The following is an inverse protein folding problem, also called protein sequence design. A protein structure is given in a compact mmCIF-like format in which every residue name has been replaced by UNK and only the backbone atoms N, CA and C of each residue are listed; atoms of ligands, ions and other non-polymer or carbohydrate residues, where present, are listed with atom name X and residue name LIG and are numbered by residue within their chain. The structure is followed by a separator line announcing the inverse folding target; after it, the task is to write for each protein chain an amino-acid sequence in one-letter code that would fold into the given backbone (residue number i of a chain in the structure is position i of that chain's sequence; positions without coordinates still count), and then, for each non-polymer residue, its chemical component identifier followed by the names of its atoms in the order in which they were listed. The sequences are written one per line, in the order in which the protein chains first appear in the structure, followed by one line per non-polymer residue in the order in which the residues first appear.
data_IF_823705386974
#
_entry.id   IF_823705386974
#
_cell.length_a   1.000
_cell.length_b   1.000
_cell.length_c   1.000
_cell.angle_alpha   90.00
_cell.angle_beta   90.00
_cell.angle_gamma   90.00
#
_symmetry.space_group_name_H-M   'P 1'
#
loop_
_entity.id
_entity.type
_entity.pdbx_description
1 polymer ?
#
# COMPACT_ATOMS: atom_id res chain seq x y z
N UNK A 1 -15.63 -13.34 4.93
CA UNK A 1 -15.67 -12.71 5.00
C UNK A 1 -14.97 -12.21 3.82
N UNK A 2 -14.05 -11.33 3.42
CA UNK A 2 -13.82 -10.15 2.49
C UNK A 2 -12.76 -11.13 1.64
N UNK A 3 -12.50 -10.41 0.18
CA UNK A 3 -11.95 -11.44 -0.75
C UNK A 3 -10.61 -10.29 -1.03
N UNK A 4 -9.95 -10.46 -1.46
CA UNK A 4 -8.46 -9.92 -1.97
C UNK A 4 -8.43 -8.62 -1.58
N UNK A 5 -7.48 -8.17 -0.26
CA UNK A 5 -7.68 -6.76 -0.05
C UNK A 5 -5.94 -6.07 -0.20
N UNK A 6 -6.17 -4.49 -0.87
CA UNK A 6 -5.55 -3.27 -1.94
C UNK A 6 -5.13 -2.83 -0.75
N UNK A 7 -3.67 -2.65 -0.04
CA UNK A 7 -3.17 -1.57 0.94
C UNK A 7 -2.28 -0.44 0.57
N UNK A 8 -2.48 0.50 0.29
CA UNK A 8 -1.93 1.83 -0.41
C UNK A 8 -1.37 2.54 0.83
N UNK A 9 -0.01 3.06 1.41
CA UNK A 9 -0.02 4.09 2.49
C UNK A 9 1.01 4.69 1.53
N UNK A 10 1.09 6.14 2.17
CA UNK A 10 2.15 6.87 2.07
C UNK A 10 3.23 7.51 3.14
N UNK A 11 4.14 7.73 3.87
CA UNK A 11 4.71 8.05 4.99
C UNK A 11 4.18 7.10 5.88
N UNK A 12 3.84 8.04 7.21
CA UNK A 12 2.91 7.54 8.03
C UNK A 12 1.49 6.74 8.04
N UNK A 13 1.31 6.85 6.93
CA UNK A 13 -0.19 6.35 7.01
C UNK A 13 0.19 5.27 6.49
N UNK A 14 0.89 4.26 6.75
CA UNK A 14 1.05 3.04 7.06
C UNK A 14 0.58 2.49 8.24
N UNK A 15 0.26 3.67 9.63
CA UNK A 15 0.36 3.53 10.87
C UNK A 15 -1.20 2.53 11.28
N UNK A 16 -2.17 3.44 10.45
CA UNK A 16 -4.09 2.54 9.99
C UNK A 16 -3.41 1.19 9.74
N UNK A 17 -2.82 1.03 8.71
CA UNK A 17 -3.01 -0.23 7.81
C UNK A 17 -2.16 -1.44 8.65
N UNK A 18 -1.14 -1.10 9.22
CA UNK A 18 -0.61 -2.20 9.92
C UNK A 18 -1.37 -2.44 10.89
N UNK A 19 -2.70 -2.10 11.46
CA UNK A 19 -3.38 -2.94 12.54
C UNK A 19 -4.13 -4.01 11.97
N UNK A 20 -4.69 -4.50 10.15
CA UNK A 20 -5.27 -4.75 9.79
C UNK A 20 -3.92 -5.65 9.02
N UNK A 21 -2.97 -5.34 8.75
CA UNK A 21 -2.30 -6.46 8.34
C UNK A 21 -1.31 -7.65 9.47
N UNK A 22 -1.58 -7.07 10.85
CA UNK A 22 -1.44 -7.90 12.52
C UNK A 22 -3.03 -8.53 12.12
N UNK A 23 -3.84 -8.16 12.12
CA UNK A 23 -4.94 -8.89 12.33
C UNK A 23 -5.00 -10.10 11.59
N UNK A 24 -4.93 -9.78 10.59
CA UNK A 24 -4.91 -10.85 9.40
C UNK A 24 -3.84 -11.67 9.91
N UNK A 25 -2.52 -11.75 10.09
CA UNK A 25 -1.56 -12.33 10.60
C UNK A 25 -2.12 -13.12 11.86
N UNK A 26 -2.86 -12.35 13.05
CA UNK A 26 -3.30 -12.92 14.78
C UNK A 26 -4.57 -13.95 14.01
N UNK A 27 -5.12 -13.87 13.02
CA UNK A 27 -6.71 -15.23 12.71
C UNK A 27 -5.71 -16.39 11.75
N UNK A 28 -4.71 -16.33 11.58
CA UNK A 28 -4.49 -17.02 10.27
C UNK A 28 -5.03 -16.66 9.10
N UNK A 29 -5.90 -15.96 8.30
CA UNK A 29 -6.33 -15.58 6.81
C UNK A 29 -4.96 -15.77 6.30
N UNK A 30 -5.95 -16.30 5.10
CA UNK A 30 -4.99 -16.82 3.59
C UNK A 30 -5.14 -16.06 2.57
N UNK A 31 -6.56 -14.95 2.99
CA UNK A 31 -7.21 -13.79 1.88
C UNK A 31 -5.77 -13.34 1.59
N UNK A 32 -5.52 -13.10 0.05
CA UNK A 32 -4.60 -12.45 -0.89
C UNK A 32 -4.85 -11.16 0.21
N UNK A 33 -3.52 -10.36 0.09
CA UNK A 33 -3.62 -9.00 0.64
C UNK A 33 -1.92 -8.52 0.34
N UNK A 34 -2.08 -7.40 -0.77
CA UNK A 34 -1.20 -6.57 -1.34
C UNK A 34 -0.64 -5.21 -0.42
N UNK A 35 0.56 -4.80 0.05
CA UNK A 35 0.73 -3.78 0.63
C UNK A 35 1.91 -2.53 -0.58
N UNK A 36 1.36 -1.72 -0.60
CA UNK A 36 2.30 -1.13 -1.37
C UNK A 36 2.28 0.29 -0.48
N UNK A 37 3.67 0.53 -0.09
CA UNK A 37 4.04 1.83 0.40
C UNK A 37 5.17 2.20 0.08
N UNK A 38 4.84 3.67 0.00
CA UNK A 38 5.78 4.82 -0.59
C UNK A 38 6.02 5.57 0.26
N UNK A 39 7.03 5.86 0.06
CA UNK A 39 8.29 6.38 1.23
C UNK A 39 9.09 7.49 0.53
N UNK A 40 10.29 8.38 1.09
CA UNK A 40 10.49 9.19 0.28
C UNK A 40 12.21 8.39 0.65
N UNK A 41 12.60 7.70 1.51
CA UNK A 41 13.87 7.29 1.84
C UNK A 41 13.72 5.69 2.30
N UNK A 42 14.59 4.69 2.82
CA UNK A 42 14.46 3.40 3.42
C UNK A 42 14.72 3.99 4.71
N UNK A 43 15.08 5.24 5.55
CA UNK A 43 15.50 5.15 6.48
C UNK A 43 13.55 6.00 7.22
N UNK A 44 12.84 6.37 6.14
CA UNK A 44 11.45 7.08 6.82
C UNK A 44 10.46 5.55 6.45
N UNK A 45 10.93 4.14 6.21
CA UNK A 45 10.03 3.36 6.71
C UNK A 45 9.43 3.02 7.82
N UNK A 46 8.56 2.94 8.39
CA UNK A 46 8.25 2.82 9.69
C UNK A 46 7.74 0.92 10.02
N UNK A 47 8.15 0.42 10.39
CA UNK A 47 7.78 -1.23 11.12
C UNK A 47 8.64 -1.85 9.69
N UNK A 48 9.40 -1.47 8.90
CA UNK A 48 10.51 -2.78 8.34
C UNK A 48 10.42 -3.50 8.84
N UNK A 49 11.37 -3.95 9.73
CA UNK A 49 11.44 -5.12 10.54
C UNK A 49 10.45 -6.03 10.90
N UNK A 50 9.49 -5.39 10.92
CA UNK A 50 8.06 -6.25 10.90
C UNK A 50 7.60 -6.56 10.04
N UNK A 51 7.13 -5.54 8.86
CA UNK A 51 6.73 -6.13 7.29
C UNK A 51 7.23 -7.00 7.05
N UNK A 52 8.62 -7.26 6.76
CA UNK A 52 9.43 -8.47 6.54
C UNK A 52 8.96 -9.46 6.87
N UNK A 53 9.34 -9.61 8.41
CA UNK A 53 9.23 -10.87 9.09
C UNK A 53 7.63 -11.38 8.26
N UNK A 54 6.76 -10.36 8.44
CA UNK A 54 5.08 -10.81 8.11
C UNK A 54 5.17 -11.08 6.58
N UNK A 55 5.60 -11.15 5.91
CA UNK A 55 5.50 -11.03 4.48
C UNK A 55 6.48 -12.59 4.66
N UNK A 56 7.61 -12.47 4.93
CA UNK A 56 8.16 -14.26 5.02
C UNK A 56 7.50 -15.11 5.85
N UNK A 57 6.35 -14.85 6.54
CA UNK A 57 5.73 -15.90 6.99
C UNK A 57 4.46 -15.79 7.12
N UNK A 58 3.74 -15.14 6.33
CA UNK A 58 2.55 -14.91 5.79
C UNK A 58 2.14 -15.61 4.28
N UNK A 59 1.51 -16.39 4.49
CA UNK A 59 0.48 -16.59 2.71
C UNK A 59 -0.18 -15.81 2.22
N UNK A 60 0.13 -15.63 0.99
CA UNK A 60 -0.46 -14.37 0.56
C UNK A 60 -0.57 -13.00 0.99
N UNK A 61 0.41 -12.54 1.66
CA UNK A 61 1.23 -11.05 2.10
C UNK A 61 1.97 -10.67 1.06
N UNK A 62 1.77 -9.84 0.46
CA UNK A 62 2.47 -8.83 -0.39
C UNK A 62 3.09 -8.04 -0.43
N UNK A 63 4.53 -7.54 -0.15
CA UNK A 63 4.76 -6.13 0.40
C UNK A 63 5.57 -5.61 -0.33
N UNK A 64 5.33 -4.20 -0.99
CA UNK A 64 6.11 -3.44 -2.09
C UNK A 64 6.09 -2.13 -1.48
N UNK A 65 7.43 -1.94 -1.60
CA UNK A 65 7.88 -0.44 -1.47
C UNK A 65 8.43 0.42 -3.06
N UNK A 66 8.01 1.83 -3.08
CA UNK A 66 8.78 2.91 -3.98
C UNK A 66 9.05 4.30 -2.96
N UNK A 67 10.58 4.16 -3.40
CA UNK A 67 10.77 5.78 -2.77
C UNK A 67 11.10 6.55 -3.85
N UNK A 68 10.71 7.57 -3.32
CA UNK A 68 10.75 8.90 -3.90
C UNK A 68 11.54 9.65 -4.07
N UNK A 69 12.83 9.81 -3.11
CA UNK A 69 13.59 10.64 -2.93
C UNK A 69 14.93 9.74 -2.76
N UNK A 70 15.29 8.84 -2.55
CA UNK A 70 16.27 8.24 -2.18
C UNK A 70 16.31 6.55 -2.34
N UNK A 71 16.32 5.98 -2.89
CA UNK A 71 16.67 4.53 -2.71
C UNK A 71 17.74 3.50 -2.04
N UNK A 72 17.32 2.48 -1.80
CA UNK A 72 18.39 1.57 -1.44
C UNK A 72 19.86 1.09 -2.36
N UNK A 73 20.86 1.22 -1.64
CA UNK A 73 22.03 0.19 -2.77
C UNK A 73 21.47 -0.49 -3.71
N UNK A 74 21.87 -0.54 -4.85
CA UNK A 74 21.58 -1.45 -5.49
C UNK A 74 19.81 -2.05 -5.81
N UNK A 75 19.14 -1.02 -5.41
CA UNK A 75 17.24 -1.18 -5.54
C UNK A 75 17.04 -1.35 -7.20
N UNK A 76 16.48 -2.67 -7.73
CA UNK A 76 15.62 -2.22 -8.74
C UNK A 76 14.15 -2.07 -9.18
N UNK A 77 13.39 -1.95 -7.79
CA UNK A 77 12.36 -1.76 -7.91
C UNK A 77 11.73 -0.49 -8.10
N UNK A 78 10.49 -0.03 -7.51
CA UNK A 78 10.04 1.31 -7.70
C UNK A 78 10.68 2.20 -7.22
N UNK A 79 11.07 3.60 -7.92
CA UNK A 79 11.73 4.69 -7.28
C UNK A 79 11.11 5.83 -7.96
N UNK A 80 10.13 5.79 -7.75
CA UNK A 80 9.01 7.26 -8.03
C UNK A 80 7.64 6.92 -7.28
N UNK A 81 6.51 8.21 -7.95
CA UNK A 81 5.95 8.38 -7.14
C UNK A 81 4.85 7.09 -7.81
N UNK A 82 3.80 6.94 -6.70
CA UNK A 82 2.93 5.90 -7.37
C UNK A 82 1.88 6.05 -8.39
N UNK A 83 2.08 5.93 -9.70
CA UNK A 83 1.31 6.04 -10.74
C UNK A 83 0.08 4.81 -11.05
N UNK A 84 -0.37 4.92 -12.10
CA UNK A 84 -1.23 3.93 -12.84
C UNK A 84 -0.62 2.46 -12.90
N UNK A 85 -0.09 2.57 -13.88
CA UNK A 85 1.20 1.29 -14.03
C UNK A 85 1.62 0.31 -12.96
N UNK A 86 1.88 1.22 -12.10
CA UNK A 86 2.46 0.61 -10.96
C UNK A 86 1.15 0.09 -9.79
N UNK A 87 0.26 0.53 -9.85
CA UNK A 87 -1.06 0.20 -9.67
C UNK A 87 -1.41 -0.86 -9.83
N UNK A 88 -1.42 -1.10 -11.16
CA UNK A 88 -2.05 -1.94 -11.99
C UNK A 88 -1.12 -3.33 -11.52
N UNK A 89 0.41 -3.03 -11.46
CA UNK A 89 1.03 -4.32 -11.23
C UNK A 89 0.70 -4.64 -9.79
N UNK A 90 0.57 -4.19 -8.88
CA UNK A 90 0.71 -4.45 -7.62
C UNK A 90 -0.45 -4.87 -7.11
N UNK A 91 -1.69 -4.89 -7.99
CA UNK A 91 -2.65 -4.91 -7.78
C UNK A 91 -3.06 -6.40 -8.95
N UNK A 92 -2.84 -6.63 -10.03
CA UNK A 92 -2.94 -7.17 -10.74
C UNK A 92 -3.02 -8.88 -10.60
N UNK A 93 -2.16 -9.58 -9.20
CA UNK A 93 -2.62 -10.98 -8.71
C UNK A 93 -3.53 -10.99 -7.41
N UNK A 94 -3.62 -9.78 -7.30
CA UNK A 94 -5.20 -10.43 -6.71
C UNK A 94 -6.59 -10.07 -7.40
N UNK A 95 -6.46 -9.92 -8.65
CA UNK A 95 -7.67 -10.23 -9.05
C UNK A 95 -8.60 -9.34 -9.11
N UNK A 96 -9.37 -9.84 -9.04
CA UNK A 96 -11.06 -9.12 -8.15
C UNK A 96 -11.23 -8.68 -6.77
N UNK A 97 -10.79 -7.63 -6.98
CA UNK A 97 -10.25 -6.63 -5.45
C UNK A 97 -11.67 -6.47 -4.83
N UNK A 98 -11.65 -7.10 -3.41
CA UNK A 98 -12.92 -7.10 -2.32
C UNK A 98 -12.87 -5.41 -1.98
N UNK A 99 -11.70 -4.93 -1.18
CA UNK A 99 -11.78 -3.43 -0.65
C UNK A 99 -10.49 -3.02 -0.96
N UNK A 100 -10.01 -1.34 -1.02
CA UNK A 100 -8.85 -1.02 -1.33
C UNK A 100 -8.75 0.01 -0.28
N UNK A 101 -7.22 0.12 0.30
CA UNK A 101 -7.72 1.17 1.54
C UNK A 101 -6.14 1.97 0.94
N UNK A 102 -6.29 3.26 1.35
CA UNK A 102 -5.59 4.12 0.59
C UNK A 102 -5.18 5.16 1.85
N UNK A 103 -3.87 5.29 2.78
CA UNK A 103 -3.56 6.05 3.76
C UNK A 103 -2.58 7.12 3.68
N UNK A 104 -2.64 8.37 3.23
CA UNK A 104 -1.51 8.77 3.07
C UNK A 104 -2.09 10.63 3.04
N UNK A 105 -1.14 11.29 2.89
CA UNK A 105 -0.87 12.90 2.68
C UNK A 105 -1.95 13.28 1.13
N UNK A 106 -2.73 14.18 2.02
CA UNK A 106 -4.21 14.51 0.76
C UNK A 106 -3.78 14.03 -0.81
N UNK A 107 -2.40 14.99 -1.20
CA UNK A 107 -2.13 14.44 -2.70
C UNK A 107 -1.98 13.24 -3.33
N UNK A 108 -1.32 12.70 -2.56
CA UNK A 108 -0.91 11.26 -2.79
C UNK A 108 -1.98 10.47 -2.66
N UNK A 109 -2.97 10.33 -1.81
CA UNK A 109 -4.55 9.76 -1.94
C UNK A 109 -5.59 9.97 -2.88
N UNK A 110 -5.22 11.43 -3.16
CA UNK A 110 -6.44 11.53 -4.19
C UNK A 110 -5.54 10.96 -5.56
N UNK A 111 -4.18 11.01 -5.93
CA UNK A 111 -3.80 10.31 -7.45
C UNK A 111 -4.04 8.73 -7.05
N UNK A 112 -4.14 8.44 -6.24
CA UNK A 112 -3.63 6.75 -6.00
C UNK A 112 -5.66 6.04 -5.84
N UNK A 113 -6.19 6.86 -4.92
CA UNK A 113 -7.84 6.75 -5.67
C UNK A 113 -8.36 6.93 -6.74
N UNK A 114 -7.78 8.08 -7.50
CA UNK A 114 -8.34 8.18 -9.18
C UNK A 114 -7.20 7.00 -10.09
N UNK A 115 -6.09 6.54 -10.12
CA UNK A 115 -5.63 5.59 -10.55
C UNK A 115 -6.34 4.88 -10.02
N UNK A 116 -6.85 4.01 -8.93
CA UNK A 116 -7.41 2.65 -8.49
C UNK A 116 -8.93 3.09 -9.75
N UNK A 117 -9.41 3.65 -9.73
CA UNK A 117 -10.92 4.09 -10.40
C UNK A 117 -10.52 3.39 -11.80
N UNK A 118 -9.32 4.34 -12.35
CA UNK A 118 -8.51 4.02 -14.09
C UNK A 118 -8.43 2.98 -14.11
N UNK A 119 -8.18 1.54 -13.15
CA UNK A 119 -7.71 0.21 -13.33
C UNK A 119 -9.47 -0.66 -13.17
N UNK A 120 -10.38 -0.25 -12.82
CA UNK A 120 -11.52 -0.41 -12.76
C UNK A 120 -12.20 -1.21 -11.04
N UNK A 121 -11.53 -0.63 -10.47
CA UNK A 121 -11.74 -0.70 -8.88
C UNK A 121 -12.82 0.22 -8.71
N UNK A 122 -14.09 -0.03 -8.17
CA UNK A 122 -15.36 0.51 -7.82
C UNK A 122 -15.12 1.75 -6.39
N UNK A 123 -15.70 2.98 -6.63
CA UNK A 123 -15.23 4.25 -5.76
C UNK A 123 -16.01 3.06 -4.36
N UNK A 124 -17.08 2.22 -4.20
CA UNK A 124 -17.41 1.84 -2.87
C UNK A 124 -16.59 0.85 -2.60
N UNK A 125 -15.59 0.41 -3.34
CA UNK A 125 -14.71 -0.28 -2.97
C UNK A 125 -13.29 0.21 -2.15
N UNK A 126 -13.21 1.77 -2.58
CA UNK A 126 -12.23 2.25 -2.26
C UNK A 126 -12.30 3.07 -0.91
N UNK A 127 -11.36 2.72 0.12
CA UNK A 127 -11.45 3.48 1.30
C UNK A 127 -10.70 4.80 1.76
N UNK A 128 -10.62 5.54 1.92
CA UNK A 128 -9.01 6.54 2.05
C UNK A 128 -8.97 7.37 3.35
N UNK A 129 -7.77 7.55 3.53
CA UNK A 129 -7.76 8.50 5.05
C UNK A 129 -7.03 9.46 4.42
N UNK A 130 -6.90 10.77 4.63
CA UNK A 130 -6.10 11.42 4.49
C UNK A 130 -5.64 12.54 5.83
N UNK A 131 -4.18 12.92 5.74
CA UNK A 131 -3.90 13.48 6.48
C UNK A 131 -2.75 14.79 6.44
N UNK A 132 -2.71 15.71 7.17
CA UNK A 132 -1.58 16.63 6.82
C UNK A 132 -2.60 17.52 6.23
N UNK A 133 -1.68 19.05 5.78
CA UNK A 133 -2.46 20.09 5.33
C UNK A 133 -2.76 19.86 3.86
N UNK A 134 -3.98 20.07 3.09
CA UNK A 134 -3.93 20.39 1.71
C UNK A 134 -3.32 20.63 1.20
N UNK A 135 -2.54 19.99 0.27
CA UNK A 135 -1.16 20.43 -0.77
C UNK A 135 0.23 19.81 0.29
N UNK A 136 -0.40 18.95 0.98
CA UNK A 136 1.21 18.27 1.43
C UNK A 136 1.70 17.25 0.18
N UNK A 137 2.98 17.59 0.68
CA UNK A 137 3.82 16.47 -0.40
C UNK A 137 4.57 15.47 0.50
N UNK A 138 3.84 14.53 0.45
CA UNK A 138 4.86 13.55 1.27
C UNK A 138 6.26 12.70 1.05
#
# INVERSE_FOLDING_TARGET
MGGPILLVAGGSGVVPLMSMIRHRAAVGSTVPMQLLYSSRTPEDVIYSDELMRLQNSQYGLGIFFTFTRQSPAGWTSYARRIDVPMLREVAGPLGNIAQAYVCGPTLMVEAVANGLLQIGIGSNQIRTERFGPTGSIG
#
